data_IF_713628726232
#
_entry.id   IF_713628726232
#
_cell.length_a   1.000
_cell.length_b   1.000
_cell.length_c   1.000
_cell.angle_alpha   90.00
_cell.angle_beta   90.00
_cell.angle_gamma   90.00
#
_symmetry.space_group_name_H-M   'P 1'
#
loop_
_entity.id
_entity.type
_entity.pdbx_description
1 polymer ?
#
# COMPACT_ATOMS: atom_id res chain seq x y z
N UNK A 1 -0.65 -11.67 0.97
CA UNK A 1 -0.89 -11.76 -0.16
C UNK A 1 -1.51 -10.57 -0.30
N UNK A 2 -1.80 -9.55 -1.09
CA UNK A 2 -2.49 -8.44 -1.69
C UNK A 2 -3.86 -9.14 -2.01
N UNK A 3 -5.15 -8.26 -1.48
CA UNK A 3 -5.84 -8.85 -2.29
C UNK A 3 -6.49 -7.30 -3.40
N UNK A 4 -5.82 -7.44 -4.63
CA UNK A 4 -5.86 -5.77 -5.21
C UNK A 4 -7.72 -6.04 -5.74
N UNK A 5 -8.14 -4.47 -4.97
CA UNK A 5 -9.35 -4.01 -5.65
C UNK A 5 -9.20 -3.15 -7.27
N UNK A 6 -8.17 -2.91 -7.20
CA UNK A 6 -8.30 -1.85 -8.64
C UNK A 6 -6.75 -2.11 -9.18
N UNK A 7 -6.66 -2.46 -10.31
CA UNK A 7 -5.33 -2.06 -11.66
C UNK A 7 -5.45 -0.83 -12.23
N UNK A 8 -4.56 -0.22 -12.50
CA UNK A 8 -4.42 1.41 -12.75
C UNK A 8 -3.47 1.28 -13.40
N UNK A 9 -3.19 2.17 -14.72
CA UNK A 9 -1.87 2.94 -15.26
C UNK A 9 -2.00 4.26 -14.38
N UNK A 10 -0.57 4.18 -14.11
CA UNK A 10 -0.36 5.84 -13.83
C UNK A 10 1.34 5.85 -14.42
N UNK A 11 1.07 7.65 -14.66
CA UNK A 11 2.24 8.21 -15.51
C UNK A 11 3.56 7.83 -14.59
N UNK A 12 3.33 8.17 -13.24
CA UNK A 12 4.57 8.13 -12.45
C UNK A 12 4.24 7.99 -11.08
N UNK A 13 4.72 6.78 -10.25
CA UNK A 13 4.47 6.32 -9.02
C UNK A 13 4.37 7.36 -7.67
N UNK A 14 5.65 7.79 -7.79
CA UNK A 14 6.02 8.73 -6.64
C UNK A 14 5.58 9.90 -7.01
N UNK A 15 4.70 10.29 -8.06
CA UNK A 15 4.18 11.71 -8.23
C UNK A 15 2.47 11.73 -7.66
N UNK A 16 2.23 9.70 -7.61
CA UNK A 16 0.96 9.86 -7.39
C UNK A 16 1.24 9.72 -6.19
N UNK A 17 2.19 9.41 -5.53
CA UNK A 17 2.88 9.94 -4.33
C UNK A 17 2.11 11.00 -3.29
N UNK A 18 1.91 11.86 -3.92
CA UNK A 18 1.63 13.08 -3.48
C UNK A 18 0.62 13.41 -3.23
N UNK A 19 -0.42 12.65 -4.09
CA UNK A 19 -1.88 12.42 -3.95
C UNK A 19 -2.66 11.98 -2.94
N UNK A 20 -1.34 10.40 -2.91
CA UNK A 20 -2.28 9.52 -1.73
C UNK A 20 -1.47 9.99 -0.93
N UNK A 21 -0.82 10.76 0.33
CA UNK A 21 -0.13 11.28 1.02
C UNK A 21 -1.77 12.02 1.82
N UNK A 22 -2.50 12.73 0.92
CA UNK A 22 -3.62 13.26 1.63
C UNK A 22 -4.72 12.28 2.50
N UNK A 23 -4.55 11.03 1.70
CA UNK A 23 -5.45 10.00 2.33
C UNK A 23 -5.05 8.97 3.01
N UNK A 24 -3.59 9.22 3.87
CA UNK A 24 -3.22 8.12 4.49
C UNK A 24 -3.41 8.71 6.02
N UNK A 25 -3.13 7.97 7.40
CA UNK A 25 -3.24 8.31 8.58
C UNK A 25 -2.26 8.06 9.26
N UNK A 26 -1.94 8.51 10.10
CA UNK A 26 -0.89 8.01 11.17
C UNK A 26 0.16 6.72 11.12
N UNK A 27 -0.82 6.34 10.78
CA UNK A 27 -0.34 4.22 10.96
C UNK A 27 0.21 4.10 10.24
N UNK A 28 -0.04 4.70 8.69
CA UNK A 28 0.69 4.32 7.77
C UNK A 28 1.99 4.58 7.31
N UNK A 29 3.15 3.55 6.62
CA UNK A 29 4.14 3.94 6.31
C UNK A 29 4.21 3.49 4.69
N UNK A 30 5.37 4.57 4.27
CA UNK A 30 5.85 4.78 2.86
C UNK A 30 6.98 3.73 2.87
N UNK A 31 7.40 3.02 2.01
CA UNK A 31 8.41 1.92 1.74
C UNK A 31 9.07 2.75 0.59
N UNK A 32 10.19 3.18 0.26
CA UNK A 32 10.88 3.06 -1.08
C UNK A 32 12.09 2.14 -0.95
N UNK A 33 11.82 1.48 -2.34
CA UNK A 33 12.77 0.51 -2.65
C UNK A 33 13.74 0.70 -3.62
N UNK A 34 15.27 0.53 -4.03
CA UNK A 34 15.94 0.70 -4.73
C UNK A 34 17.36 1.25 -4.38
N UNK A 35 18.02 1.74 -5.27
CA UNK A 35 19.49 2.30 -4.68
C UNK A 35 19.61 3.36 -3.79
N UNK A 36 19.45 3.80 -2.10
CA UNK A 36 19.49 4.71 -1.73
C UNK A 36 20.96 5.60 -1.68
N UNK A 37 21.27 5.34 -2.16
CA UNK A 37 22.64 6.14 -2.51
C UNK A 37 22.40 7.52 -2.04
N UNK A 38 21.54 8.31 -2.35
CA UNK A 38 21.40 9.65 -2.61
C UNK A 38 19.93 9.87 -1.69
N UNK A 39 19.44 9.07 -1.19
CA UNK A 39 18.00 9.54 -0.36
C UNK A 39 18.65 10.01 0.47
N UNK A 40 18.63 11.61 1.36
CA UNK A 40 18.68 12.26 2.62
C UNK A 40 17.55 11.94 3.65
N UNK A 41 17.50 11.67 4.40
CA UNK A 41 16.47 11.47 5.29
C UNK A 41 16.61 12.61 6.37
N UNK A 42 17.40 13.43 6.20
CA UNK A 42 17.82 14.02 7.87
C UNK A 42 16.46 14.73 8.51
N UNK A 43 15.27 15.34 7.58
CA UNK A 43 14.33 15.99 7.99
C UNK A 43 12.99 15.10 8.02
N UNK A 44 13.69 13.64 7.80
CA UNK A 44 12.56 12.92 8.90
C UNK A 44 12.94 12.01 9.65
N UNK A 45 11.77 11.27 10.45
CA UNK A 45 11.97 10.83 12.06
C UNK A 45 11.16 9.66 11.95
N UNK A 46 12.00 8.69 13.09
CA UNK A 46 11.84 7.31 12.99
C UNK A 46 12.23 6.54 11.26
N UNK A 47 12.76 7.16 10.77
CA UNK A 47 13.05 6.48 9.53
C UNK A 47 13.88 4.76 9.78
N UNK A 48 13.28 3.99 9.18
CA UNK A 48 14.02 2.92 9.12
C UNK A 48 14.68 1.95 7.85
N UNK A 49 16.08 1.87 7.56
CA UNK A 49 16.78 0.78 6.65
C UNK A 49 16.75 -0.16 6.63
N UNK A 50 16.37 -0.87 5.72
CA UNK A 50 16.70 -2.13 5.81
C UNK A 50 17.28 -2.74 4.05
N UNK A 51 18.60 -2.90 4.80
CA UNK A 51 19.46 -3.85 3.15
C UNK A 51 18.85 -4.60 2.84
N UNK A 52 18.89 -5.10 1.59
CA UNK A 52 18.12 -6.28 0.43
C UNK A 52 19.50 -7.10 0.55
N UNK A 53 19.33 -8.71 0.86
CA UNK A 53 20.27 -9.46 0.51
C UNK A 53 20.51 -9.71 -1.14
N UNK A 54 21.97 -10.03 -1.29
CA UNK A 54 22.19 -10.47 -2.80
C UNK A 54 21.25 -10.83 -3.60
N UNK A 55 20.90 -11.78 -3.23
CA UNK A 55 19.03 -12.35 -3.88
C UNK A 55 17.85 -11.84 -3.65
N UNK A 56 17.81 -10.74 -3.45
CA UNK A 56 16.86 -9.75 -3.41
C UNK A 56 17.19 -8.46 -4.44
N UNK A 57 18.28 -8.31 -5.08
CA UNK A 57 18.78 -7.06 -5.99
C UNK A 57 18.93 -7.99 -7.01
N UNK A 58 17.85 -7.17 -8.13
CA UNK A 58 18.17 -7.43 -9.67
C UNK A 58 19.43 -7.19 -10.11
N UNK A 59 20.82 -6.60 -9.58
CA UNK A 59 21.49 -6.11 -10.17
C UNK A 59 22.66 -6.46 -10.27
N UNK A 60 23.53 -7.38 -11.17
CA UNK A 60 24.48 -7.37 -11.77
C UNK A 60 26.11 -7.15 -10.83
N UNK A 61 25.62 -5.87 -10.72
CA UNK A 61 26.60 -4.36 -10.32
C UNK A 61 27.05 -4.69 -8.81
N UNK A 62 28.66 -5.49 -8.41
CA UNK A 62 28.70 -5.21 -6.53
C UNK A 62 28.89 -3.79 -6.28
N UNK A 63 29.06 -2.90 -6.97
CA UNK A 63 29.35 -1.62 -6.25
C UNK A 63 28.46 -0.93 -5.87
N UNK A 64 27.55 -0.92 -6.08
CA UNK A 64 26.00 -0.79 -5.56
C UNK A 64 25.60 -1.49 -4.37
N UNK A 65 25.58 -2.97 -4.41
CA UNK A 65 25.07 -3.95 -3.29
C UNK A 65 24.43 -3.17 -2.03
N UNK A 66 25.67 -2.30 -1.38
CA UNK A 66 25.68 -1.59 0.20
C UNK A 66 24.41 -0.49 -0.25
N UNK A 67 24.29 -0.09 -1.34
CA UNK A 67 23.26 1.17 -1.07
C UNK A 67 22.04 0.47 -1.72
N UNK A 68 21.83 -0.66 -1.89
CA UNK A 68 20.71 -0.73 -2.06
C UNK A 68 19.46 -1.31 -0.85
N UNK A 69 18.40 -1.22 -1.02
CA UNK A 69 17.82 -1.60 -0.05
C UNK A 69 15.88 -0.75 0.04
N UNK A 70 15.83 -1.23 1.35
CA UNK A 70 14.25 -0.50 1.86
C UNK A 70 14.50 0.90 2.82
N UNK A 71 13.69 1.42 2.59
CA UNK A 71 13.14 2.42 3.46
C UNK A 71 11.90 2.94 3.63
N UNK A 72 12.10 2.31 5.07
CA UNK A 72 10.24 2.46 5.73
C UNK A 72 10.34 3.68 6.33
N UNK A 73 9.34 5.06 6.09
CA UNK A 73 9.36 5.98 6.72
C UNK A 73 7.74 6.05 7.22
N UNK A 74 7.66 6.28 8.53
CA UNK A 74 6.55 6.75 9.11
C UNK A 74 5.85 7.93 8.66
N UNK A 75 4.36 8.07 8.36
CA UNK A 75 3.82 8.85 7.83
C UNK A 75 3.27 9.77 9.22
N UNK A 76 3.47 9.55 10.01
CA UNK A 76 2.82 10.22 11.25
C UNK A 76 3.88 11.40 11.26
N UNK A 77 2.69 12.27 11.68
CA UNK A 77 3.02 13.80 12.13
C UNK A 77 3.96 14.77 11.18
N UNK A 78 4.90 15.28 11.53
CA UNK A 78 5.94 16.25 10.05
C UNK A 78 5.75 15.43 9.43
N UNK A 79 6.54 13.97 9.23
CA UNK A 79 7.17 13.32 7.97
C UNK A 79 6.13 13.22 6.41
N UNK A 80 4.97 14.05 6.96
CA UNK A 80 3.81 13.72 5.75
C UNK A 80 3.81 14.43 4.73
N UNK A 81 4.24 16.05 6.13
CA UNK A 81 4.86 17.28 5.09
C UNK A 81 6.24 17.03 4.60
N UNK A 82 7.17 17.17 5.71
CA UNK A 82 8.53 16.92 4.83
C UNK A 82 8.37 16.22 3.29
N UNK A 83 7.96 14.79 3.74
CA UNK A 83 7.61 13.74 2.40
C UNK A 83 7.38 14.56 0.94
N UNK A 84 5.75 15.72 1.29
CA UNK A 84 5.21 16.41 0.51
C UNK A 84 6.33 17.11 0.22
N UNK A 85 7.09 18.37 0.68
CA UNK A 85 7.23 19.33 0.54
C UNK A 85 9.34 19.25 0.04
N UNK A 86 9.83 18.23 0.74
CA UNK A 86 11.27 18.07 0.81
C UNK A 86 11.92 17.20 -0.13
N UNK A 87 11.42 15.76 0.02
CA UNK A 87 11.71 14.89 -0.07
C UNK A 87 11.12 14.26 -1.88
N UNK A 88 10.02 14.21 -1.94
CA UNK A 88 9.24 13.56 -3.21
C UNK A 88 10.11 14.67 -4.42
N UNK A 89 9.86 16.01 -3.77
CA UNK A 89 10.18 16.46 -5.19
C UNK A 89 11.64 16.39 -5.63
N UNK A 90 12.87 15.73 -5.14
CA UNK A 90 14.09 15.28 -5.10
C UNK A 90 14.13 14.03 -5.61
N UNK A 91 13.38 13.49 -4.78
CA UNK A 91 13.41 11.77 -5.82
C UNK A 91 12.68 11.48 -6.62
N UNK A 92 11.70 12.32 -7.38
CA UNK A 92 11.02 12.29 -8.44
C UNK A 92 11.93 12.47 -9.62
N UNK A 93 12.96 13.50 -9.32
CA UNK A 93 13.90 14.14 -10.36
C UNK A 93 15.30 12.52 -10.19
N UNK A 94 15.35 11.98 -9.58
CA UNK A 94 16.58 11.17 -9.65
C UNK A 94 16.47 9.30 -9.47
N UNK A 95 16.14 9.06 -10.46
CA UNK A 95 15.00 7.90 -11.06
C UNK A 95 15.97 6.17 -9.83
N UNK A 96 16.57 6.37 -8.49
CA UNK A 96 16.96 5.88 -8.01
C UNK A 96 16.34 4.67 -7.19
N UNK A 97 14.97 5.19 -7.10
CA UNK A 97 13.78 4.48 -6.34
C UNK A 97 13.50 3.61 -7.36
N UNK A 98 13.47 2.36 -7.40
CA UNK A 98 12.32 1.57 -8.38
C UNK A 98 10.98 1.03 -7.52
N UNK A 99 10.89 0.48 -6.43
CA UNK A 99 9.66 0.33 -6.26
C UNK A 99 8.75 1.61 -5.29
N UNK A 100 7.57 1.59 -5.06
CA UNK A 100 7.10 2.69 -3.97
C UNK A 100 5.91 1.69 -3.85
N UNK A 101 5.75 2.11 -2.35
CA UNK A 101 4.98 0.84 -1.61
C UNK A 101 4.24 1.49 -0.79
N UNK A 102 2.80 1.51 -0.04
CA UNK A 102 2.48 2.19 1.15
C UNK A 102 1.70 1.00 2.34
N UNK A 103 2.06 0.46 3.46
CA UNK A 103 1.58 0.03 3.81
C UNK A 103 0.86 0.24 5.34
N UNK A 104 -0.04 -0.14 6.04
CA UNK A 104 -0.67 0.26 7.32
C UNK A 104 -0.78 -1.21 7.75
N UNK A 105 -0.78 -1.00 9.15
CA UNK A 105 -0.67 -2.10 10.29
C UNK A 105 -0.30 -3.13 9.23
N UNK A 106 0.59 -3.53 8.86
CA UNK A 106 0.84 -4.87 8.31
C UNK A 106 0.30 -5.08 6.98
N UNK A 107 -0.73 -4.41 6.18
CA UNK A 107 -1.25 -4.43 5.66
C UNK A 107 -0.92 -3.27 4.00
N UNK A 108 -0.99 -4.30 3.01
CA UNK A 108 0.09 -3.09 1.90
C UNK A 108 -1.26 -2.31 1.63
N UNK A 109 -1.51 -1.00 1.16
CA UNK A 109 -2.51 -0.36 0.34
C UNK A 109 -2.16 -0.19 -0.88
N UNK A 110 -0.65 0.28 -1.06
CA UNK A 110 -0.53 0.87 -2.46
C UNK A 110 0.57 0.06 -2.46
N UNK A 111 0.74 -0.38 -4.11
CA UNK A 111 2.32 -0.86 -4.94
C UNK A 111 2.85 -0.78 -6.06
N UNK A 112 3.59 -0.08 -6.34
CA UNK A 112 3.88 -0.11 -7.78
C UNK A 112 4.82 0.44 -8.03
N UNK A 113 5.66 0.05 -9.24
CA UNK A 113 7.31 0.07 -9.48
C UNK A 113 7.38 1.94 -10.21
N UNK A 114 8.68 2.61 -9.91
CA UNK A 114 8.62 4.01 -10.46
C UNK A 114 9.63 4.15 -11.51
N UNK A 115 8.65 3.75 -12.81
CA UNK A 115 9.31 4.20 -13.84
C UNK A 115 7.91 4.71 -14.83
N UNK A 116 7.86 5.17 -16.22
CA UNK A 116 7.16 6.12 -16.96
C UNK A 116 5.99 5.30 -17.56
N UNK A 117 5.23 5.50 -16.75
CA UNK A 117 3.50 4.75 -17.50
C UNK A 117 3.78 3.17 -16.92
N UNK A 118 3.32 2.91 -15.99
CA UNK A 118 2.96 1.64 -15.37
C UNK A 118 1.79 1.34 -14.66
N UNK A 119 2.02 -0.15 -14.53
CA UNK A 119 0.46 -0.80 -13.83
C UNK A 119 0.73 -0.46 -12.11
N UNK A 120 -0.26 -0.39 -11.51
CA UNK A 120 -0.38 0.11 -9.83
C UNK A 120 -1.43 -0.23 -9.70
N UNK A 121 -1.14 -1.03 -7.92
CA UNK A 121 -2.08 -2.01 -7.54
C UNK A 121 -2.90 -1.12 -6.32
N UNK A 122 -4.22 -0.82 -6.61
CA UNK A 122 -4.77 -0.17 -5.31
C UNK A 122 -5.41 -1.75 -4.45
N UNK A 123 -5.25 -1.45 -3.14
CA UNK A 123 -6.47 -1.90 -2.44
C UNK A 123 -7.52 -1.12 -2.25
N UNK A 124 -8.85 -2.01 -1.65
CA UNK A 124 -10.11 -1.41 -0.91
C UNK A 124 -9.98 -0.31 0.01
N UNK A 125 -9.13 -0.28 0.13
CA UNK A 125 -8.81 0.94 1.17
C UNK A 125 -9.05 2.45 0.78
N UNK A 126 -8.88 2.44 0.00
CA UNK A 126 -9.42 4.27 -0.78
C UNK A 126 -10.46 4.48 -1.42
N UNK A 127 -11.56 5.48 -1.06
CA UNK A 127 -12.06 5.93 -1.53
C UNK A 127 -12.24 5.50 -3.24
N UNK A 128 -13.70 4.80 -3.45
CA UNK A 128 -13.73 5.33 -5.02
C UNK A 128 -13.93 6.76 -5.76
N UNK A 129 -14.51 7.39 -4.99
CA UNK A 129 -14.47 8.95 -5.49
C UNK A 129 -13.04 9.62 -6.02
N UNK A 130 -12.04 9.30 -4.67
CA UNK A 130 -10.73 9.51 -4.44
C UNK A 130 -10.22 9.34 -5.92
N UNK A 131 -10.19 7.84 -6.44
CA UNK A 131 -10.10 7.61 -7.71
C UNK A 131 -10.34 8.03 -8.65
N UNK A 132 -11.67 8.34 -8.82
CA UNK A 132 -12.39 8.57 -9.91
C UNK A 132 -12.03 10.39 -10.15
N UNK A 133 -11.53 10.80 -9.04
CA UNK A 133 -10.95 12.31 -9.40
C UNK A 133 -9.45 12.40 -9.66
N UNK A 134 -8.55 11.22 -9.28
CA UNK A 134 -7.39 11.18 -9.68
C UNK A 134 -7.15 10.48 -11.24
N UNK A 135 -8.41 9.73 -11.95
CA UNK A 135 -8.53 9.79 -13.28
C UNK A 135 -8.98 10.92 -14.13
N UNK A 136 -9.96 11.74 -13.22
CA UNK A 136 -10.33 12.81 -14.29
C UNK A 136 -9.16 13.63 -14.24
N UNK A 137 -8.32 13.70 -13.34
CA UNK A 137 -7.11 14.50 -13.27
C UNK A 137 -6.28 14.29 -14.38
N UNK A 138 -6.66 13.10 -14.91
CA UNK A 138 -5.21 12.85 -15.52
C UNK A 138 -4.00 12.13 -15.37
N UNK A 139 -4.27 11.62 -14.01
CA UNK A 139 -2.82 11.26 -13.03
C UNK A 139 -2.71 9.88 -13.38
N UNK A 140 -3.77 9.20 -13.51
CA UNK A 140 -3.73 7.30 -13.80
C UNK A 140 -5.13 7.03 -14.67
N UNK A 141 -5.11 6.07 -15.31
CA UNK A 141 -6.11 5.31 -15.89
C UNK A 141 -6.26 3.86 -15.62
N UNK A 142 -7.98 3.68 -15.27
CA UNK A 142 -8.09 2.70 -14.57
C UNK A 142 -8.42 1.50 -15.87
N UNK A 143 -7.30 0.39 -15.67
CA UNK A 143 -7.30 -0.35 -16.41
C UNK A 143 -8.12 -1.79 -15.85
N UNK A 144 -8.45 -1.89 -14.79
CA UNK A 144 -9.43 -3.06 -14.44
C UNK A 144 -9.66 -2.84 -12.51
N UNK A 145 -10.90 -3.05 -12.72
CA UNK A 145 -11.86 -2.95 -11.25
C UNK A 145 -12.10 -4.48 -10.98
N UNK A 146 -11.85 -5.01 -10.04
CA UNK A 146 -12.50 -6.21 -9.71
C UNK A 146 -13.80 -6.48 -9.50
N UNK A 147 -14.67 -6.88 -9.09
CA UNK A 147 -15.96 -6.79 -8.46
C UNK A 147 -15.43 -7.24 -7.52
N UNK A 148 -16.01 -6.14 -6.02
CA UNK A 148 -16.14 -6.60 -4.68
C UNK A 148 -16.61 -7.97 -4.57
N UNK A 149 -15.79 -9.10 -4.37
CA UNK A 149 -16.36 -10.05 -4.12
C UNK A 149 -16.90 -9.74 -2.65
N UNK A 150 -18.86 -9.71 -2.95
CA UNK A 150 -19.66 -9.66 -1.19
C UNK A 150 -19.45 -11.04 -0.95
N UNK A 151 -18.32 -10.91 0.38
CA UNK A 151 -18.42 -12.25 1.23
C UNK A 151 -19.50 -12.13 1.84
N UNK A 152 -20.48 -12.97 0.83
CA UNK A 152 -21.87 -13.47 1.52
C UNK A 152 -21.20 -14.54 2.55
N UNK A 153 -20.63 -14.09 4.01
CA UNK A 153 -21.25 -14.90 5.23
C UNK A 153 -22.30 -15.61 4.71
N UNK A 154 -22.27 -16.77 4.46
CA UNK A 154 -23.64 -17.74 4.44
C UNK A 154 -23.76 -18.01 5.84
N UNK A 155 -24.56 -17.16 6.72
CA UNK A 155 -24.82 -17.32 8.04
C UNK A 155 -24.95 -19.00 8.15
N UNK A 156 -23.93 -20.06 8.56
CA UNK A 156 -24.03 -21.37 8.88
C UNK A 156 -25.44 -21.16 10.03
N UNK A 157 -26.50 -21.46 9.76
CA UNK A 157 -27.65 -21.54 10.33
C UNK A 157 -27.71 -22.57 11.89
N UNK A 158 -27.33 -22.06 12.85
CA UNK A 158 -27.07 -22.43 14.20
C UNK A 158 -28.30 -23.43 14.54
N UNK A 159 -28.65 -24.34 13.88
CA UNK A 159 -29.15 -25.14 14.71
C UNK A 159 -29.10 -25.21 16.18
N UNK A 160 -30.26 -24.52 16.92
CA UNK A 160 -29.92 -24.36 18.58
C UNK A 160 -31.09 -25.94 18.27
N UNK A 161 -30.28 -27.04 19.18
CA UNK A 161 -31.44 -27.96 19.91
C UNK A 161 -32.56 -27.43 20.89
N UNK A 162 -33.61 -27.00 21.02
CA UNK A 162 -34.35 -26.53 21.76
C UNK A 162 -34.92 -27.88 22.54
N UNK A 163 -34.48 -28.51 23.22
CA UNK A 163 -34.77 -29.90 24.07
C UNK A 163 -35.46 -29.14 25.12
N UNK A 164 -36.77 -28.98 25.19
CA UNK A 164 -37.63 -28.47 26.32
C UNK A 164 -38.72 -28.97 26.08
N UNK A 165 -38.78 -30.48 26.97
CA UNK A 165 -39.83 -30.32 27.90
C UNK A 165 -41.42 -31.12 26.99
N UNK A 166 -41.46 -32.26 27.34
CA UNK A 166 -42.45 -33.18 27.29
C UNK A 166 -42.61 -33.92 28.80
N UNK A 167 -42.99 -33.38 29.94
CA UNK A 167 -43.56 -33.96 31.14
C UNK A 167 -44.98 -34.11 30.67
N UNK A 168 -45.47 -35.13 30.86
CA UNK A 168 -46.94 -35.39 30.63
C UNK A 168 -47.20 -36.61 31.79
N UNK A 169 -48.02 -36.88 32.40
CA UNK A 169 -48.13 -37.74 34.14
C UNK A 169 -49.79 -38.71 33.36
N UNK A 170 -49.73 -39.72 34.31
CA UNK A 170 -50.74 -40.42 34.19
C UNK A 170 -50.50 -41.81 34.16
N UNK A 171 -50.19 -42.69 34.95
CA UNK A 171 -51.01 -43.89 36.03
C UNK A 171 -51.87 -44.71 35.37
N UNK A 172 -51.50 -45.96 35.20
CA UNK A 172 -52.21 -47.36 35.96
C UNK A 172 -50.71 -48.70 35.76
#
# INVERSE_FOLDING_TARGET
MINPAYQVKVKQSIELLKQLLHQVDDATWLILAGNLSQCRTHSLTGVVREALSREEIPVDNEVYHASYGRLFIPLSGSNKYAMKKEVLPFITVRTHIQDVMLQRYGRMLFTAQNYFQQDAIFSDWFNPEFLHNLEQAGVIQVAHRRPQSALSVKRRASRLNSRTAGTSFITL
#
